data_IF_286804571102
#
_entry.id   IF_286804571102
#
_cell.length_a   1.000
_cell.length_b   1.000
_cell.length_c   1.000
_cell.angle_alpha   90.00
_cell.angle_beta   90.00
_cell.angle_gamma   90.00
#
_symmetry.space_group_name_H-M   'P 1'
#
loop_
_entity.id
_entity.type
_entity.pdbx_description
1 polymer ?
#
# COMPACT_ATOMS: atom_id res chain seq x y z
N UNK A 1 -33.78 10.48 5.21
CA UNK A 1 -33.07 9.56 4.41
C UNK A 1 -31.49 9.45 5.28
N UNK A 2 -31.26 8.40 6.07
CA UNK A 2 -29.69 8.18 6.88
C UNK A 2 -28.60 8.05 5.48
N UNK A 3 -27.92 8.46 4.69
CA UNK A 3 -27.13 7.97 4.22
C UNK A 3 -26.10 6.98 4.89
N UNK A 4 -25.76 6.29 4.85
CA UNK A 4 -25.03 5.12 5.79
C UNK A 4 -23.40 6.31 5.03
N UNK A 5 -22.92 5.95 5.70
CA UNK A 5 -20.64 6.00 5.58
C UNK A 5 -20.66 4.67 5.13
N UNK A 6 -19.71 4.88 3.67
CA UNK A 6 -18.97 3.45 3.21
C UNK A 6 -18.56 3.23 4.66
N UNK A 7 -17.50 3.55 5.12
CA UNK A 7 -17.15 2.33 6.41
C UNK A 7 -17.94 2.13 7.18
N UNK A 8 -18.97 2.14 7.52
CA UNK A 8 -20.32 1.35 8.33
C UNK A 8 -20.58 -0.08 7.51
N UNK A 9 -19.87 -0.30 6.41
CA UNK A 9 -19.42 -1.88 6.32
C UNK A 9 -18.74 -2.74 6.63
N UNK A 10 -17.92 -1.95 7.52
CA UNK A 10 -17.09 -2.61 8.49
C UNK A 10 -17.72 -3.01 9.86
N UNK A 11 -18.76 -2.62 10.29
CA UNK A 11 -19.28 -2.83 11.27
C UNK A 11 -20.48 -4.40 11.15
N UNK A 12 -20.66 -4.82 9.98
CA UNK A 12 -21.29 -5.57 9.21
C UNK A 12 -20.50 -6.95 8.86
N UNK A 13 -19.70 -6.56 8.51
CA UNK A 13 -18.64 -7.80 7.92
C UNK A 13 -17.67 -8.18 8.84
N UNK A 14 -17.06 -7.22 9.93
CA UNK A 14 -15.89 -7.38 10.33
C UNK A 14 -16.44 -8.32 12.03
N UNK A 15 -16.26 -9.04 12.66
CA UNK A 15 -16.74 -9.57 13.66
C UNK A 15 -16.28 -8.43 14.90
N UNK A 16 -16.73 -8.20 16.19
CA UNK A 16 -16.55 -7.49 16.94
C UNK A 16 -15.30 -7.95 17.85
N UNK A 17 -15.12 -9.23 17.96
CA UNK A 17 -14.06 -9.75 19.09
C UNK A 17 -13.16 -10.49 17.85
N UNK A 18 -12.15 -8.82 17.23
CA UNK A 18 -11.27 -9.46 16.30
C UNK A 18 -9.75 -9.19 17.16
N UNK A 19 -8.79 -10.51 17.05
CA UNK A 19 -7.69 -10.73 17.36
C UNK A 19 -6.92 -9.76 17.27
N UNK A 20 -6.80 -9.02 18.07
CA UNK A 20 -5.22 -8.06 18.30
C UNK A 20 -4.09 -8.45 17.75
N UNK A 21 -3.77 -9.32 17.73
CA UNK A 21 -2.57 -9.78 17.92
C UNK A 21 -2.24 -10.21 16.02
N UNK A 22 -0.71 -9.32 15.81
CA UNK A 22 0.21 -9.56 14.71
C UNK A 22 0.07 -10.89 14.07
N UNK A 23 -0.42 -11.41 13.03
CA UNK A 23 -0.43 -13.09 12.84
C UNK A 23 0.62 -12.77 12.33
N UNK A 24 1.38 -14.11 11.95
CA UNK A 24 2.54 -14.87 11.47
C UNK A 24 2.52 -15.09 10.04
N UNK A 25 3.17 -13.75 9.20
CA UNK A 25 2.68 -13.92 7.83
C UNK A 25 4.01 -14.42 7.12
N UNK A 26 4.57 -14.41 6.15
CA UNK A 26 5.39 -14.74 5.62
C UNK A 26 5.60 -13.99 4.35
N UNK A 27 4.79 -12.71 3.43
CA UNK A 27 4.40 -11.65 2.63
C UNK A 27 3.61 -10.48 3.44
N UNK A 28 4.07 -9.63 2.52
CA UNK A 28 2.95 -8.48 3.13
C UNK A 28 3.16 -7.40 2.08
N UNK A 29 1.40 -7.08 1.89
CA UNK A 29 1.42 -5.94 0.66
C UNK A 29 0.90 -5.03 1.72
N UNK A 30 1.42 -3.73 1.45
CA UNK A 30 1.29 -2.50 1.82
C UNK A 30 0.80 -1.38 1.10
N UNK A 31 -0.15 -0.66 1.30
CA UNK A 31 -0.75 0.39 0.95
C UNK A 31 -0.09 1.54 1.30
N UNK A 32 0.74 2.29 0.39
CA UNK A 32 1.82 2.85 0.04
C UNK A 32 1.32 4.47 0.50
N UNK A 33 0.23 4.75 -0.13
CA UNK A 33 -0.63 6.14 0.40
C UNK A 33 -1.47 5.61 1.77
N UNK A 34 -1.63 5.00 2.45
CA UNK A 34 -1.75 5.01 4.10
C UNK A 34 -0.53 4.62 4.90
N UNK A 35 0.44 4.30 3.88
CA UNK A 35 1.82 4.39 4.67
C UNK A 35 2.27 6.05 5.11
N UNK A 36 1.91 6.61 3.69
CA UNK A 36 2.42 8.40 3.78
C UNK A 36 1.20 8.96 5.03
N UNK A 37 0.09 8.44 4.69
CA UNK A 37 -0.64 9.06 5.75
C UNK A 37 -0.20 8.76 7.39
N UNK A 38 -0.07 7.67 7.88
CA UNK A 38 0.47 7.58 8.77
C UNK A 38 1.85 7.75 9.59
N UNK A 39 2.72 7.28 8.42
CA UNK A 39 4.23 7.92 9.02
C UNK A 39 4.55 9.92 8.82
N UNK A 40 4.10 10.16 9.34
CA UNK A 40 4.42 11.53 9.28
C UNK A 40 6.31 12.13 9.33
N UNK A 41 6.45 13.02 8.09
CA UNK A 41 7.63 13.29 8.34
C UNK A 41 8.29 13.61 9.36
N UNK A 42 7.72 13.81 10.56
CA UNK A 42 8.41 14.55 11.85
C UNK A 42 9.37 15.66 11.64
N UNK A 43 10.81 14.98 12.04
CA UNK A 43 11.70 16.06 11.69
C UNK A 43 12.57 16.51 10.67
N UNK A 44 12.02 15.50 9.70
CA UNK A 44 12.52 15.79 8.41
C UNK A 44 12.31 16.61 7.67
N UNK A 45 13.69 17.17 6.95
CA UNK A 45 13.47 18.21 6.32
C UNK A 45 13.08 18.13 4.62
N UNK A 46 13.51 17.31 4.08
CA UNK A 46 13.31 17.07 2.91
C UNK A 46 12.96 15.84 2.27
N UNK A 47 12.16 15.45 1.52
CA UNK A 47 11.80 14.36 0.90
C UNK A 47 12.86 13.29 1.45
N UNK A 48 13.89 13.43 0.58
CA UNK A 48 14.51 12.02 0.63
C UNK A 48 15.25 11.74 2.67
N UNK A 49 14.86 13.27 3.19
CA UNK A 49 15.04 13.01 4.48
C UNK A 49 14.04 11.84 5.02
N UNK A 50 12.71 12.36 4.62
CA UNK A 50 11.65 11.44 4.97
C UNK A 50 11.35 10.40 4.61
N UNK A 51 11.82 9.99 3.71
CA UNK A 51 12.57 8.50 3.04
C UNK A 51 13.27 8.08 3.80
N UNK A 52 14.24 8.14 4.28
CA UNK A 52 15.62 7.55 4.97
C UNK A 52 15.49 7.39 6.57
N UNK A 53 15.02 8.67 6.93
CA UNK A 53 14.05 8.47 8.48
C UNK A 53 13.25 7.92 8.89
N UNK A 54 12.52 7.89 8.25
CA UNK A 54 10.93 7.82 8.69
C UNK A 54 10.35 6.36 7.98
N UNK A 55 10.36 6.43 7.10
CA UNK A 55 9.97 5.60 5.45
C UNK A 55 10.09 3.88 5.23
N UNK A 56 11.82 4.01 5.06
CA UNK A 56 12.70 2.82 4.66
C UNK A 56 12.61 2.35 5.99
N UNK A 57 12.92 3.23 7.81
CA UNK A 57 13.17 2.34 9.01
C UNK A 57 11.73 1.81 9.21
N UNK A 58 10.84 1.86 8.96
CA UNK A 58 9.86 1.64 8.95
C UNK A 58 9.48 0.18 7.83
N UNK A 59 9.50 0.29 6.77
CA UNK A 59 9.67 -0.79 5.81
C UNK A 59 10.28 -2.02 6.11
N UNK A 60 11.79 -1.63 6.46
CA UNK A 60 12.62 -2.61 7.32
C UNK A 60 12.28 -3.51 8.25
N UNK A 61 11.29 -2.93 9.32
CA UNK A 61 11.05 -3.52 10.64
C UNK A 61 9.90 -4.73 9.78
N UNK A 62 9.46 -4.81 8.87
CA UNK A 62 8.18 -6.15 8.48
C UNK A 62 8.89 -6.98 7.82
N UNK A 63 10.64 -6.77 7.68
CA UNK A 63 11.44 -7.96 6.90
C UNK A 63 11.62 -9.07 8.28
N UNK A 64 11.96 -8.25 9.47
CA UNK A 64 11.72 -9.18 10.99
C UNK A 64 10.68 -10.90 10.96
N UNK A 65 9.74 -10.22 10.12
CA UNK A 65 9.00 -11.21 9.91
C UNK A 65 8.31 -12.21 8.95
N UNK A 66 8.69 -10.93 7.86
CA UNK A 66 8.14 -11.44 6.42
C UNK A 66 9.68 -11.67 5.33
N UNK A 67 9.08 -12.44 4.46
CA UNK A 67 10.30 -12.89 3.59
C UNK A 67 10.00 -11.37 2.03
N UNK A 68 8.85 -11.67 1.68
CA UNK A 68 8.46 -10.46 1.45
C UNK A 68 7.57 -9.50 1.39
N UNK A 69 7.94 -8.58 0.90
CA UNK A 69 7.25 -7.20 1.05
C UNK A 69 7.08 -6.41 -0.56
N UNK A 70 5.38 -6.12 -0.66
CA UNK A 70 5.10 -5.42 -1.80
C UNK A 70 4.28 -3.94 -1.29
N UNK A 71 4.85 -2.88 -1.98
CA UNK A 71 4.33 -1.44 -1.25
C UNK A 71 3.64 -1.04 -2.88
N UNK A 72 2.34 -0.89 -2.36
CA UNK A 72 1.40 -1.07 -3.71
C UNK A 72 1.28 0.77 -3.38
N UNK A 73 1.64 1.97 -4.91
CA UNK A 73 0.90 2.93 -4.54
C UNK A 73 -0.28 3.37 -5.35
N UNK A 74 -0.85 4.47 -5.38
CA UNK A 74 -1.82 4.97 -6.26
C UNK A 74 -1.65 5.41 -7.29
N UNK A 75 -2.02 5.51 -8.86
CA UNK A 75 -2.18 6.34 -9.44
C UNK A 75 -2.65 7.04 -9.58
N UNK A 76 -2.53 8.64 -9.86
CA UNK A 76 -3.33 9.31 -10.41
C UNK A 76 -2.96 9.38 -11.49
N UNK A 77 -4.08 8.91 -12.93
CA UNK A 77 -4.17 9.78 -14.00
C UNK A 77 -5.40 10.79 -14.27
N UNK A 78 -4.96 11.83 -14.70
CA UNK A 78 -5.37 13.11 -15.08
C UNK A 78 -7.00 12.53 -16.07
N UNK A 79 -6.86 11.53 -16.77
CA UNK A 79 -7.82 11.33 -17.83
C UNK A 79 -8.91 10.14 -17.52
N UNK A 80 -9.00 10.10 -15.72
CA UNK A 80 -10.11 9.48 -15.48
C UNK A 80 -11.41 10.01 -14.86
N UNK A 81 -11.80 9.14 -14.79
CA UNK A 81 -13.70 9.42 -14.32
C UNK A 81 -14.03 10.04 -12.72
N UNK A 82 -12.48 9.74 -12.02
CA UNK A 82 -12.16 10.28 -10.90
C UNK A 82 -11.76 11.61 -10.81
N UNK A 83 -10.77 11.76 -11.54
CA UNK A 83 -10.08 12.98 -11.82
C UNK A 83 -10.66 14.49 -11.86
N UNK A 84 -11.98 14.80 -12.11
CA UNK A 84 -12.38 16.22 -11.81
C UNK A 84 -13.04 15.79 -10.36
N UNK A 85 -13.70 14.68 -9.79
CA UNK A 85 -14.23 14.79 -8.03
C UNK A 85 -13.13 15.05 -7.35
N UNK A 86 -11.74 14.23 -7.86
CA UNK A 86 -10.89 14.68 -6.81
C UNK A 86 -10.07 15.92 -6.84
N UNK A 87 -10.27 16.90 -8.09
CA UNK A 87 -9.88 17.99 -8.45
C UNK A 87 -10.89 18.61 -7.55
N UNK A 88 -12.06 18.92 -7.40
CA UNK A 88 -12.87 19.51 -6.50
C UNK A 88 -12.45 19.12 -5.19
N UNK A 89 -11.88 18.07 -4.77
CA UNK A 89 -11.68 17.65 -2.97
C UNK A 89 -10.43 18.42 -2.42
N UNK A 90 -9.07 18.78 -3.52
CA UNK A 90 -8.36 19.12 -3.39
C UNK A 90 -8.05 20.60 -3.29
N UNK A 91 -8.11 21.14 -2.28
CA UNK A 91 -7.49 23.16 -2.31
C UNK A 91 -6.25 23.31 -1.50
N UNK A 92 -5.44 22.46 -1.89
CA UNK A 92 -3.68 22.87 -1.51
C UNK A 92 -2.82 23.58 -2.79
N UNK A 93 -1.46 24.06 -2.03
CA UNK A 93 -0.41 25.01 -3.10
C UNK A 93 -0.13 23.47 -3.48
N UNK A 94 0.00 23.47 -4.95
CA UNK A 94 0.99 22.66 -5.59
C UNK A 94 2.32 22.55 -5.47
N UNK A 95 3.33 21.45 -5.28
CA UNK A 95 4.88 21.86 -4.70
C UNK A 95 4.99 20.84 -5.62
N UNK A 96 6.22 21.04 -6.89
CA UNK A 96 6.97 20.02 -7.02
C UNK A 96 7.96 19.31 -6.08
N UNK A 97 7.77 17.95 -6.72
CA UNK A 97 8.15 16.90 -5.62
C UNK A 97 9.47 15.86 -6.14
N UNK A 98 10.85 16.33 -5.28
CA UNK A 98 12.09 15.75 -5.39
C UNK A 98 12.34 15.23 -4.17
N UNK A 99 13.45 14.36 -4.42
CA UNK A 99 14.37 14.24 -2.59
C UNK A 99 14.62 15.41 -2.17
N UNK A 100 15.23 16.27 -2.85
CA UNK A 100 15.74 17.53 -2.68
C UNK A 100 14.78 19.09 -1.78
N UNK A 101 13.67 18.72 -2.70
CA UNK A 101 12.44 19.29 -1.74
C UNK A 101 11.78 19.74 -0.59
N UNK A 102 11.66 20.21 0.17
CA UNK A 102 11.30 20.83 1.50
C UNK A 102 10.61 19.67 1.93
N UNK A 103 10.29 19.46 2.92
CA UNK A 103 8.45 18.68 3.60
C UNK A 103 7.97 19.95 3.52
N UNK A 104 6.62 19.82 3.44
CA UNK A 104 5.45 20.87 3.70
C UNK A 104 5.08 20.98 5.06
N UNK A 105 4.95 22.14 5.70
CA UNK A 105 4.66 22.16 7.32
C UNK A 105 3.62 21.71 7.54
N UNK A 106 2.60 21.87 6.58
CA UNK A 106 1.56 21.27 6.98
C UNK A 106 1.58 20.01 5.78
N UNK A 107 1.82 18.84 6.18
CA UNK A 107 1.67 17.75 5.60
C UNK A 107 0.22 17.01 5.00
N UNK A 108 -0.80 17.14 5.69
CA UNK A 108 -2.54 16.60 5.26
C UNK A 108 -3.02 17.82 4.33
N UNK A 109 -2.30 18.91 4.48
CA UNK A 109 -3.01 20.35 3.01
C UNK A 109 -2.11 19.49 1.78
N UNK A 110 -0.80 19.55 2.16
CA UNK A 110 -0.48 18.35 0.91
C UNK A 110 -0.67 17.67 0.08
N UNK A 111 -0.89 16.57 1.35
CA UNK A 111 -1.46 15.51 0.50
C UNK A 111 -2.88 15.61 0.12
N UNK A 112 -3.50 16.53 -0.03
CA UNK A 112 -4.80 16.83 -0.55
C UNK A 112 -4.94 17.27 -2.18
N UNK A 113 -3.64 17.85 -2.43
CA UNK A 113 -3.52 17.67 -4.11
C UNK A 113 -2.93 16.51 -4.35
N UNK A 114 -3.30 16.52 -5.67
CA UNK A 114 -3.64 15.03 -6.18
C UNK A 114 -1.69 15.05 -7.28
N UNK A 115 -1.39 15.95 -7.46
CA UNK A 115 -0.47 15.69 -8.12
C UNK A 115 1.19 15.75 -7.06
N UNK A 116 0.66 16.54 -5.84
CA UNK A 116 2.06 16.70 -4.55
C UNK A 116 2.23 15.14 -4.44
N UNK A 117 1.25 14.21 -4.58
CA UNK A 117 1.02 12.84 -3.92
C UNK A 117 1.69 12.15 -4.96
N UNK A 118 1.33 11.93 -6.56
CA UNK A 118 1.75 10.97 -7.71
C UNK A 118 3.13 11.48 -7.71
N UNK A 119 3.63 12.65 -7.42
CA UNK A 119 5.07 12.97 -7.46
C UNK A 119 5.39 12.28 -6.50
N UNK A 120 5.23 12.65 -4.86
CA UNK A 120 5.60 12.06 -4.08
C UNK A 120 6.24 10.22 -4.00
N UNK A 121 5.08 9.97 -4.29
CA UNK A 121 4.88 8.30 -4.38
C UNK A 121 5.84 7.89 -5.62
N UNK A 122 6.15 8.39 -6.57
CA UNK A 122 6.79 8.02 -7.80
C UNK A 122 8.34 8.28 -7.23
N UNK A 123 8.83 9.39 -5.95
CA UNK A 123 10.08 9.94 -5.75
C UNK A 123 10.18 8.40 -4.71
N UNK A 124 9.03 8.00 -4.17
CA UNK A 124 9.54 7.40 -2.50
C UNK A 124 9.63 5.45 -3.55
N UNK A 125 8.54 5.72 -4.23
CA UNK A 125 9.21 4.33 -4.75
C UNK A 125 10.41 3.73 -5.85
N UNK A 126 10.68 5.08 -6.37
CA UNK A 126 12.81 5.27 -7.11
C UNK A 126 13.27 5.02 -5.72
N UNK A 127 13.15 5.64 -4.39
CA UNK A 127 14.20 4.95 -3.69
C UNK A 127 14.35 4.06 -2.92
N UNK A 128 12.43 3.62 -3.00
CA UNK A 128 12.52 2.23 -2.69
C UNK A 128 13.16 1.19 -3.32
N UNK A 129 13.24 0.80 -4.82
CA UNK A 129 13.93 -0.13 -5.75
C UNK A 129 15.69 0.09 -5.67
N UNK A 130 16.03 1.47 -4.67
CA UNK A 130 17.56 1.41 -4.52
C UNK A 130 17.45 1.42 -3.15
N UNK A 131 16.92 0.73 -2.41
CA UNK A 131 17.14 0.74 -0.70
C UNK A 131 17.98 -0.81 -0.69
N UNK A 132 18.71 -1.19 0.56
CA UNK A 132 18.98 -2.03 0.67
C UNK A 132 18.22 -2.94 2.06
N UNK A 133 18.52 -4.07 1.91
CA UNK A 133 17.45 -4.89 2.97
C UNK A 133 17.94 -6.41 3.00
N UNK A 134 17.64 -7.15 3.86
CA UNK A 134 18.35 -8.02 4.36
C UNK A 134 18.42 -9.40 3.21
N UNK A 135 19.42 -10.11 2.83
CA UNK A 135 19.96 -10.99 1.94
C UNK A 135 18.30 -12.52 2.41
N UNK A 136 18.09 -12.60 0.72
CA UNK A 136 17.01 -13.83 0.86
C UNK A 136 15.63 -13.11 0.81
N UNK A 137 15.67 -12.14 1.52
CA UNK A 137 13.86 -11.24 1.05
C UNK A 137 14.19 -10.72 -0.10
N UNK A 138 12.64 -10.18 -0.11
CA UNK A 138 12.28 -9.20 -1.86
C UNK A 138 11.69 -8.00 -1.45
N UNK A 139 12.14 -7.16 -2.09
CA UNK A 139 10.90 -5.83 -2.20
C UNK A 139 10.85 -5.94 -3.41
N UNK A 140 9.33 -5.61 -3.30
CA UNK A 140 8.55 -5.00 -4.63
C UNK A 140 7.83 -3.73 -4.63
N UNK A 141 7.92 -3.06 -5.27
CA UNK A 141 7.36 -1.64 -5.11
C UNK A 141 6.48 -1.25 -7.08
N UNK A 142 5.26 -0.75 -6.56
CA UNK A 142 4.77 -0.04 -8.13
C UNK A 142 5.21 1.60 -8.43
N UNK A 143 5.44 1.24 -9.86
CA UNK A 143 5.47 2.86 -10.03
C UNK A 143 4.72 3.36 -11.15
N UNK A 144 3.56 4.27 -10.84
CA UNK A 144 2.87 4.19 -12.59
C UNK A 144 2.13 2.92 -12.42
N UNK A 145 2.14 2.89 -13.90
CA UNK A 145 1.34 0.92 -14.42
C UNK A 145 2.53 -0.09 -14.42
N UNK A 146 3.44 0.10 -13.75
CA UNK A 146 4.69 -0.88 -13.79
C UNK A 146 4.77 -1.27 -12.45
N UNK A 147 5.72 -2.52 -11.90
CA UNK A 147 6.29 -2.95 -10.66
C UNK A 147 7.40 -2.64 -10.92
N UNK A 148 8.31 -2.22 -10.25
CA UNK A 148 9.66 -2.83 -9.99
C UNK A 148 10.12 -3.45 -8.65
N UNK A 149 11.35 -4.33 -8.65
CA UNK A 149 11.97 -4.79 -7.41
C UNK A 149 13.48 -4.87 -7.18
N UNK A 150 13.50 -3.70 -6.24
CA UNK A 150 15.81 -4.20 -6.28
C UNK A 150 15.65 -5.59 -6.29
N UNK A 151 15.20 -6.64 -6.10
CA UNK A 151 15.86 -7.84 -6.01
C UNK A 151 16.35 -7.96 -7.59
N UNK A 152 17.71 -8.63 -7.91
CA UNK A 152 18.34 -8.88 -8.95
C UNK A 152 17.42 -10.12 -9.54
N UNK A 153 17.39 -10.26 -10.86
CA UNK A 153 17.10 -11.36 -11.73
C UNK A 153 15.44 -11.92 -11.35
N UNK A 154 14.56 -10.79 -10.70
CA UNK A 154 13.49 -11.28 -10.37
C UNK A 154 12.93 -10.91 -12.08
N UNK A 155 11.37 -11.57 -12.29
CA UNK A 155 10.61 -10.90 -13.51
C UNK A 155 9.23 -10.43 -13.14
N UNK A 156 9.41 -9.26 -13.07
CA UNK A 156 8.15 -8.50 -12.77
C UNK A 156 6.76 -8.38 -13.81
N UNK A 157 7.05 -8.99 -14.96
CA UNK A 157 6.02 -9.16 -16.08
C UNK A 157 4.81 -9.68 -15.39
N UNK A 158 4.54 -11.07 -14.26
CA UNK A 158 3.80 -10.98 -13.77
C UNK A 158 2.90 -10.04 -13.21
N UNK A 159 3.45 -9.06 -12.72
CA UNK A 159 2.90 -7.98 -12.16
C UNK A 159 2.91 -6.56 -12.64
N UNK A 160 3.18 -6.42 -14.51
CA UNK A 160 3.08 -5.28 -15.33
C UNK A 160 2.35 -6.43 -16.86
N UNK A 161 1.50 -5.39 -17.00
CA UNK A 161 1.29 -3.65 -16.32
C UNK A 161 -0.02 -3.77 -15.71
N UNK A 162 0.04 -3.06 -14.58
CA UNK A 162 -0.58 -2.83 -13.21
C UNK A 162 -1.77 -1.45 -13.75
N UNK A 163 -1.87 -1.85 -14.63
CA UNK A 163 -3.04 -0.87 -15.44
C UNK A 163 -3.98 -0.33 -14.51
N UNK A 164 -4.58 -1.32 -13.77
CA UNK A 164 -5.72 -0.08 -12.28
C UNK A 164 -5.17 0.47 -12.02
N UNK A 165 -6.18 1.57 -12.01
CA UNK A 165 -5.85 3.13 -11.42
C UNK A 165 -5.97 3.04 -9.91
N UNK A 166 -6.67 2.22 -9.02
CA UNK A 166 -6.45 2.43 -7.76
C UNK A 166 -5.69 1.29 -7.00
N UNK A 167 -5.18 1.74 -5.60
CA UNK A 167 -4.26 1.05 -5.13
C UNK A 167 -4.83 -0.26 -4.43
N UNK A 168 -6.29 -0.62 -4.25
CA UNK A 168 -7.13 -1.39 -4.05
C UNK A 168 -7.04 -2.39 -4.27
N UNK A 169 -7.45 -2.42 -5.75
CA UNK A 169 -7.21 -3.53 -6.99
C UNK A 169 -5.70 -4.08 -6.98
N UNK A 170 -4.91 -3.31 -7.07
CA UNK A 170 -3.59 -3.49 -7.40
C UNK A 170 -3.00 -4.23 -6.15
N UNK A 171 -3.04 -3.88 -4.78
CA UNK A 171 -3.20 -4.98 -3.07
C UNK A 171 -3.44 -6.23 -3.95
N UNK A 172 -4.50 -6.57 -4.71
CA UNK A 172 -4.71 -7.89 -5.03
C UNK A 172 -4.06 -8.79 -5.83
N UNK A 173 -3.49 -7.92 -6.79
CA UNK A 173 -2.72 -8.74 -7.85
C UNK A 173 -1.54 -9.16 -7.23
N UNK A 174 -0.54 -7.87 -6.33
CA UNK A 174 0.26 -8.51 -5.70
C UNK A 174 0.39 -9.35 -4.66
N UNK A 175 -1.15 -10.03 -3.62
CA UNK A 175 -1.32 -11.03 -2.85
C UNK A 175 -1.40 -12.59 -4.29
N UNK A 176 -1.76 -12.10 -4.89
CA UNK A 176 -1.83 -13.39 -6.15
C UNK A 176 -0.67 -13.90 -6.18
N UNK A 177 0.23 -12.69 -6.89
CA UNK A 177 1.33 -13.15 -6.93
C UNK A 177 2.67 -13.34 -6.02
N UNK A 178 2.18 -13.06 -4.62
CA UNK A 178 2.71 -13.55 -3.36
C UNK A 178 1.75 -14.96 -3.63
N UNK A 179 1.18 -15.71 -3.62
CA UNK A 179 0.41 -16.82 -3.07
C UNK A 179 1.16 -17.66 -4.62
N UNK A 180 1.49 -17.01 -5.47
CA UNK A 180 1.87 -18.06 -6.78
C UNK A 180 3.47 -17.98 -6.42
N UNK A 181 4.39 -17.53 -5.75
CA UNK A 181 5.49 -17.56 -5.31
C UNK A 181 5.47 -18.79 -3.99
N UNK A 182 4.24 -19.07 -3.57
CA UNK A 182 4.05 -20.07 -2.72
C UNK A 182 3.89 -19.27 -1.04
N UNK A 183 3.79 -18.12 -0.74
CA UNK A 183 3.68 -17.46 0.28
C UNK A 183 2.12 -17.82 0.71
N UNK A 184 1.44 -18.81 1.63
CA UNK A 184 0.21 -19.14 2.01
C UNK A 184 -0.44 -18.25 2.56
N UNK A 185 0.43 -17.66 3.72
CA UNK A 185 0.00 -16.61 4.57
C UNK A 185 0.53 -15.02 4.38
N UNK A 186 -0.46 -14.44 4.03
CA UNK A 186 -0.31 -13.04 3.20
C UNK A 186 -0.99 -12.29 3.96
N UNK A 187 -0.24 -10.61 4.68
CA UNK A 187 -0.99 -10.20 4.88
C UNK A 187 -1.30 -8.50 4.05
N UNK A 188 -2.47 -8.18 4.13
CA UNK A 188 -2.55 -6.44 3.73
C UNK A 188 -2.94 -5.78 4.67
N UNK A 189 -2.09 -4.88 4.25
CA UNK A 189 -2.54 -3.29 5.08
C UNK A 189 -2.62 -2.19 4.08
N UNK A 190 -4.03 -1.67 4.60
CA UNK A 190 -4.64 -0.52 3.77
C UNK A 190 -5.97 0.05 5.09
N UNK A 191 -6.33 1.36 4.85
CA UNK A 191 -7.02 1.64 5.34
C UNK A 191 -8.79 2.34 4.79
N UNK A 192 -8.72 1.81 3.11
CA UNK A 192 -9.68 1.53 2.48
C UNK A 192 -11.00 0.40 2.78
N UNK A 193 -11.94 0.55 3.07
CA UNK A 193 -12.82 -0.29 3.50
C UNK A 193 -13.39 -1.41 2.08
N UNK A 194 -12.80 -0.54 1.09
CA UNK A 194 -12.95 -1.77 -0.66
C UNK A 194 -12.15 -2.39 -0.84
N UNK A 195 -10.56 -1.95 0.28
CA UNK A 195 -9.73 -3.75 0.40
C UNK A 195 -10.63 -4.93 1.26
N UNK A 196 -11.30 -4.76 2.30
CA UNK A 196 -11.96 -5.70 3.07
C UNK A 196 -12.83 -6.01 2.12
N UNK A 197 -14.11 -5.55 1.33
CA UNK A 197 -14.77 -6.39 0.49
C UNK A 197 -13.95 -7.75 -0.78
N UNK A 198 -13.00 -6.24 -1.45
CA UNK A 198 -11.67 -7.12 -2.26
C UNK A 198 -11.32 -8.00 -1.52
N UNK A 199 -10.93 -8.67 -0.61
CA UNK A 199 -9.81 -9.70 0.23
C UNK A 199 -10.92 -10.39 0.17
N UNK A 200 -12.45 -10.09 0.39
CA UNK A 200 -12.85 -11.85 0.52
C UNK A 200 -13.14 -12.49 -1.35
N UNK A 201 -13.26 -11.31 -1.75
CA UNK A 201 -13.29 -12.42 -3.25
C UNK A 201 -12.01 -12.64 -3.66
N UNK A 202 -10.96 -11.70 -3.46
CA UNK A 202 -9.80 -12.55 -3.66
C UNK A 202 -9.24 -13.75 -3.20
N UNK A 203 -9.95 -13.86 -1.66
CA UNK A 203 -9.35 -15.47 -0.64
C UNK A 203 -10.34 -16.52 -1.60
N UNK A 204 -11.65 -16.24 -1.66
CA UNK A 204 -12.67 -17.66 -2.76
C UNK A 204 -11.60 -17.78 -3.53
N UNK A 205 -11.22 -16.99 -4.39
CA UNK A 205 -10.26 -16.85 -5.98
C UNK A 205 -8.83 -17.57 -5.71
N UNK A 206 -8.72 -17.28 -4.30
CA UNK A 206 -7.20 -18.12 -4.12
C UNK A 206 -6.87 -19.19 -3.18
N UNK A 207 -7.95 -19.69 -2.50
CA UNK A 207 -8.26 -20.59 -1.13
C UNK A 207 -7.67 -21.95 -1.31
N UNK A 208 -7.49 -22.68 -2.94
CA UNK A 208 -6.70 -23.86 -3.00
C UNK A 208 -5.00 -23.71 -3.10
N UNK A 209 -4.75 -22.15 -2.98
CA UNK A 209 -3.29 -21.86 -2.87
C UNK A 209 -2.88 -21.09 -1.52
N UNK A 210 -3.81 -20.86 -1.17
CA UNK A 210 -3.67 -19.81 0.19
C UNK A 210 -4.34 -20.35 1.62
N UNK A 211 -3.70 -20.13 2.77
CA UNK A 211 -4.02 -20.89 3.98
C UNK A 211 -4.86 -19.60 4.87
N UNK A 212 -4.09 -18.40 4.73
CA UNK A 212 -4.96 -17.03 5.58
C UNK A 212 -4.09 -15.90 4.80
N UNK A 213 -5.30 -15.30 4.98
CA UNK A 213 -5.09 -13.64 4.25
C UNK A 213 -5.48 -12.85 5.52
N UNK A 214 -4.63 -11.93 5.92
CA UNK A 214 -5.14 -11.44 7.00
C UNK A 214 -4.87 -9.67 6.45
N UNK A 215 -5.92 -8.89 6.59
CA UNK A 215 -6.12 -7.53 6.55
C UNK A 215 -6.10 -6.87 7.58
N UNK A 216 -5.23 -5.81 7.90
CA UNK A 216 -5.01 -4.68 8.91
C UNK A 216 -5.74 -3.60 8.48
N UNK A 217 -6.73 -3.18 8.29
CA UNK A 217 -7.50 -1.78 8.59
C UNK A 217 -7.55 -1.04 9.96
N UNK A 218 -6.78 0.24 9.88
CA UNK A 218 -6.49 1.03 10.62
C UNK A 218 -5.97 0.37 12.26
N UNK A 219 -6.13 0.18 12.97
CA UNK A 219 -6.62 -0.92 14.29
C UNK A 219 -6.89 -2.22 14.36
N UNK A 220 -7.72 -2.47 13.43
CA UNK A 220 -8.51 -3.76 13.31
C UNK A 220 -8.22 -4.65 12.32
N UNK A 221 -7.42 -5.96 12.93
CA UNK A 221 -7.32 -6.86 11.93
C UNK A 221 -8.01 -8.38 11.54
N UNK A 222 -8.67 -8.54 10.36
CA UNK A 222 -9.54 -9.51 9.65
C UNK A 222 -9.00 -10.63 9.67
N UNK A 223 -9.26 -11.62 9.81
CA UNK A 223 -8.58 -12.94 9.24
C UNK A 223 -8.95 -13.34 8.43
N UNK A 224 -8.85 -14.19 7.17
CA UNK A 224 -9.68 -14.68 6.34
C UNK A 224 -8.95 -16.43 6.24
N UNK A 225 -9.33 -17.39 6.38
CA UNK A 225 -8.63 -18.68 6.52
C UNK A 225 -9.57 -20.27 6.19
N UNK A 226 -8.95 -20.99 5.14
CA UNK A 226 -9.45 -22.30 5.18
C UNK A 226 -9.54 -22.93 6.41
N UNK A 227 -10.67 -23.74 6.50
CA UNK A 227 -11.01 -24.85 7.97
C UNK A 227 -10.41 -25.71 7.44
#
# INVERSE_FOLDING_TARGET
MHHGNKSEILDCIVPRDLDKHRPVTTAAVLDGAVLVQMLRPGGAVTTGQYFTDVLAPYILSWFDRNNRIDIVWDVYSKTSLKSDIREQRGTGARRRVTLSTKVPGNWAAFLRVDLNKQELFVELAKSLKHMTFPQGKELFTTIRDGCVTSTAGINTNALAPCTQEEADTRLFLHVAAATLAGHRRVMVRSSDSDVVVLAIAAFVALEQRMDELWIFHLSISLNLANK
#
